data_IF_091641382463
#
_entry.id   IF_091641382463
#
_cell.length_a   1.000
_cell.length_b   1.000
_cell.length_c   1.000
_cell.angle_alpha   90.00
_cell.angle_beta   90.00
_cell.angle_gamma   90.00
#
_symmetry.space_group_name_H-M   'P 1'
#
loop_
_entity.id
_entity.type
_entity.pdbx_description
1 polymer ?
#
# COMPACT_ATOMS: atom_id res chain seq x y z
N UNK A 1 13.20 -15.00 28.27
CA UNK A 1 14.15 -14.53 29.01
C UNK A 1 15.23 -14.00 27.43
N UNK A 2 15.11 -13.77 26.10
CA UNK A 2 15.67 -13.32 25.02
C UNK A 2 14.86 -12.48 24.27
N UNK A 3 13.73 -12.25 24.79
CA UNK A 3 12.68 -11.50 24.39
C UNK A 3 12.78 -10.01 24.48
N UNK A 4 12.84 -10.28 26.64
CA UNK A 4 13.42 -9.15 26.98
C UNK A 4 15.06 -8.31 27.18
N UNK A 5 16.00 -9.25 26.84
CA UNK A 5 17.22 -8.76 25.90
C UNK A 5 17.00 -8.02 24.22
N UNK A 6 16.23 -8.47 23.73
CA UNK A 6 15.46 -7.43 22.58
C UNK A 6 15.49 -6.13 22.87
N UNK A 7 14.38 -6.26 23.38
CA UNK A 7 13.53 -5.07 24.08
C UNK A 7 14.47 -3.91 24.37
N UNK A 8 15.31 -4.77 25.37
CA UNK A 8 16.23 -3.97 25.97
C UNK A 8 17.56 -3.04 24.69
N UNK A 9 17.74 -4.25 23.95
CA UNK A 9 18.36 -3.49 22.92
C UNK A 9 17.70 -2.08 22.48
N UNK A 10 16.32 -2.37 21.71
CA UNK A 10 16.18 -1.71 20.87
C UNK A 10 16.03 -0.36 21.45
N UNK A 11 15.38 -0.82 23.06
CA UNK A 11 15.24 0.84 23.60
C UNK A 11 16.57 1.64 23.87
N UNK A 12 17.89 0.81 23.75
CA UNK A 12 19.41 1.12 23.81
C UNK A 12 19.49 2.23 22.36
N UNK A 13 19.02 1.18 21.72
CA UNK A 13 19.62 1.81 20.32
C UNK A 13 18.49 2.99 20.09
N UNK A 14 17.22 3.11 20.35
CA UNK A 14 16.99 4.49 20.12
C UNK A 14 17.17 5.79 20.77
N UNK A 15 17.77 5.17 22.25
CA UNK A 15 18.59 6.20 23.14
C UNK A 15 19.93 7.14 22.86
N UNK A 16 20.47 6.03 22.32
CA UNK A 16 22.28 6.38 21.35
C UNK A 16 21.43 7.25 20.28
N UNK A 17 20.21 7.11 19.28
CA UNK A 17 19.91 7.61 18.00
C UNK A 17 20.00 8.99 18.25
N UNK A 18 18.79 9.06 19.63
CA UNK A 18 18.15 10.52 20.55
C UNK A 18 19.50 11.20 20.48
N UNK A 19 20.20 10.60 21.30
CA UNK A 19 21.73 11.30 21.64
C UNK A 19 22.64 11.75 20.84
N UNK A 20 22.60 11.06 19.76
CA UNK A 20 23.53 10.98 18.70
C UNK A 20 23.22 12.35 17.29
N UNK A 21 21.48 12.67 17.69
CA UNK A 21 20.95 14.00 17.10
C UNK A 21 22.10 15.01 17.35
N UNK A 22 22.40 16.01 17.19
CA UNK A 22 23.55 17.24 17.09
C UNK A 22 22.43 18.28 17.74
N UNK A 23 21.77 18.27 18.36
CA UNK A 23 20.71 18.81 18.90
C UNK A 23 20.63 19.52 20.04
N UNK A 24 21.62 19.28 21.29
CA UNK A 24 21.94 19.93 22.18
C UNK A 24 23.05 20.73 22.15
N UNK A 25 22.94 22.07 21.48
CA UNK A 25 23.96 23.12 21.45
C UNK A 25 23.58 23.98 22.55
N UNK A 26 24.34 23.92 23.35
CA UNK A 26 24.67 24.84 24.59
C UNK A 26 23.71 26.01 25.20
N UNK A 27 23.60 25.90 26.75
CA UNK A 27 23.28 26.65 27.81
C UNK A 27 22.89 26.11 28.55
N UNK A 28 23.24 25.81 29.56
CA UNK A 28 23.78 26.27 30.66
C UNK A 28 25.09 26.02 31.53
N UNK A 29 26.28 26.50 32.13
CA UNK A 29 27.38 26.25 33.11
C UNK A 29 26.56 25.99 34.46
N UNK A 30 27.75 24.79 34.91
CA UNK A 30 27.44 24.55 36.58
C UNK A 30 26.52 23.72 37.48
N UNK A 31 27.24 23.32 38.13
CA UNK A 31 27.11 22.34 39.51
C UNK A 31 27.66 20.87 38.89
N UNK A 32 28.41 20.17 39.41
CA UNK A 32 28.90 19.78 40.77
C UNK A 32 28.03 18.77 41.86
N UNK A 33 28.67 17.61 42.00
CA UNK A 33 27.93 17.07 42.83
C UNK A 33 26.77 17.22 43.90
N UNK A 34 25.78 16.49 44.30
CA UNK A 34 25.35 15.87 45.84
C UNK A 34 23.82 15.35 45.64
N UNK A 35 24.36 14.32 46.45
CA UNK A 35 23.07 13.41 46.46
C UNK A 35 22.26 14.59 47.80
N UNK A 36 20.64 14.12 47.82
CA UNK A 36 19.21 14.29 49.05
C UNK A 36 18.25 13.59 48.54
N UNK A 37 17.68 12.72 48.15
CA UNK A 37 16.29 12.69 49.41
C UNK A 37 14.74 13.60 49.09
N UNK A 38 13.89 12.82 49.84
CA UNK A 38 13.45 11.93 49.72
C UNK A 38 11.47 12.45 49.42
N UNK A 39 10.28 11.15 49.64
CA UNK A 39 9.18 11.16 50.52
C UNK A 39 8.28 11.97 49.76
N UNK A 40 6.95 11.25 50.55
CA UNK A 40 5.28 11.50 49.85
C UNK A 40 4.71 9.74 49.20
N UNK A 41 4.57 8.68 49.44
CA UNK A 41 3.15 8.72 51.16
C UNK A 41 2.07 8.96 50.12
N UNK A 42 1.30 7.20 49.76
CA UNK A 42 -0.12 7.39 50.04
C UNK A 42 -0.61 5.99 50.57
N UNK A 43 -1.61 5.89 51.26
CA UNK A 43 -1.56 5.00 52.07
C UNK A 43 -3.35 4.63 51.92
N UNK A 44 -4.07 3.58 51.91
CA UNK A 44 -5.03 2.39 52.09
C UNK A 44 -6.35 3.86 51.27
N UNK A 45 -7.21 3.07 50.51
CA UNK A 45 -8.45 2.89 51.23
C UNK A 45 -9.31 1.35 50.27
N UNK A 46 -9.79 0.57 51.10
CA UNK A 46 -10.09 -0.30 50.55
C UNK A 46 -11.93 -0.35 50.48
N UNK A 47 -12.19 -0.67 49.59
CA UNK A 47 -13.95 -0.67 49.60
C UNK A 47 -14.18 -2.00 48.56
N UNK A 48 -14.27 -2.98 49.38
CA UNK A 48 -15.22 -4.18 48.91
C UNK A 48 -16.74 -3.59 48.71
N UNK A 49 -17.75 -3.42 47.28
CA UNK A 49 -18.99 -4.05 47.33
C UNK A 49 -19.24 -4.27 46.18
N UNK A 50 -20.14 -5.30 46.37
CA UNK A 50 -21.06 -6.22 45.70
C UNK A 50 -22.10 -5.79 44.32
N UNK A 51 -22.10 -6.61 43.59
CA UNK A 51 -23.18 -6.76 42.02
C UNK A 51 -23.67 -5.91 41.68
N UNK A 52 -24.16 -6.20 40.18
CA UNK A 52 -25.46 -5.99 39.83
C UNK A 52 -25.18 -5.02 38.35
N UNK A 53 -25.76 -5.93 37.52
CA UNK A 53 -26.20 -5.70 35.84
C UNK A 53 -26.05 -4.51 35.04
N UNK A 54 -25.84 -4.58 33.67
CA UNK A 54 -26.59 -4.22 32.75
C UNK A 54 -25.83 -3.99 31.47
N UNK A 55 -26.00 -4.96 30.89
CA UNK A 55 -25.34 -4.87 29.23
C UNK A 55 -25.48 -3.65 28.51
N UNK A 56 -24.51 -3.14 28.13
CA UNK A 56 -24.13 -2.21 27.66
C UNK A 56 -22.70 -2.03 26.75
N UNK A 57 -22.46 -2.38 25.34
CA UNK A 57 -21.49 -2.71 24.86
C UNK A 57 -20.88 -1.06 24.45
N UNK A 58 -20.66 -0.46 26.02
CA UNK A 58 -19.28 1.05 25.05
C UNK A 58 -18.29 0.66 24.61
N UNK A 59 -18.02 1.10 23.33
CA UNK A 59 -16.91 1.11 22.79
C UNK A 59 -15.84 1.98 23.53
N UNK A 60 -14.61 0.93 23.94
CA UNK A 60 -13.36 1.76 24.54
C UNK A 60 -13.55 3.18 24.30
N UNK A 61 -14.11 4.18 24.92
CA UNK A 61 -13.95 5.45 24.91
C UNK A 61 -12.29 5.58 25.15
N UNK A 62 -11.22 6.09 23.80
CA UNK A 62 -10.07 6.48 23.87
C UNK A 62 -9.98 7.50 24.97
N UNK A 63 -9.05 7.11 26.19
CA UNK A 63 -8.71 8.05 27.36
C UNK A 63 -8.11 8.95 26.64
N UNK A 64 -9.05 10.17 26.16
CA UNK A 64 -8.43 11.59 26.33
C UNK A 64 -7.39 11.95 26.81
N UNK A 65 -6.00 12.08 26.19
CA UNK A 65 -4.62 12.53 26.64
C UNK A 65 -4.91 13.93 27.34
N UNK A 66 -4.77 14.05 28.83
CA UNK A 66 -4.83 14.93 28.96
C UNK A 66 -3.49 16.10 29.08
N UNK A 67 -3.65 16.73 27.97
CA UNK A 67 -2.66 17.97 27.72
C UNK A 67 -3.41 18.80 26.65
N UNK A 68 -2.48 19.99 26.09
CA UNK A 68 -2.42 21.29 25.31
C UNK A 68 -3.78 20.96 24.47
N UNK A 69 -4.32 22.04 24.40
CA UNK A 69 -5.52 22.39 23.31
C UNK A 69 -5.83 21.51 22.32
N UNK A 70 -6.94 20.92 22.15
CA UNK A 70 -7.00 19.93 21.28
C UNK A 70 -6.98 20.78 19.49
N UNK A 71 -7.36 22.26 19.75
CA UNK A 71 -7.53 22.94 18.38
C UNK A 71 -6.06 23.09 18.17
N UNK A 72 -4.71 22.83 18.79
CA UNK A 72 -3.62 22.96 17.84
C UNK A 72 -3.54 22.71 17.20
N UNK A 73 -3.05 22.60 15.56
CA UNK A 73 -2.52 21.59 14.60
C UNK A 73 -1.29 21.04 15.05
N UNK A 74 -1.59 19.83 15.54
CA UNK A 74 -0.60 18.64 15.70
C UNK A 74 -0.08 18.00 14.24
N UNK A 75 -0.53 18.03 12.89
CA UNK A 75 0.08 17.62 11.87
C UNK A 75 1.73 17.93 11.38
N UNK A 76 2.59 18.86 12.01
CA UNK A 76 3.94 18.51 12.25
C UNK A 76 4.11 17.65 13.13
N UNK A 77 4.27 17.22 13.83
CA UNK A 77 4.26 15.91 14.97
C UNK A 77 4.20 14.84 13.95
N UNK A 78 5.46 13.90 14.66
CA UNK A 78 5.54 12.70 13.59
C UNK A 78 4.15 12.15 14.42
N UNK A 79 3.28 11.45 14.15
CA UNK A 79 2.11 10.26 14.56
C UNK A 79 2.09 9.20 14.07
N UNK A 80 2.15 8.45 15.06
CA UNK A 80 2.43 7.42 13.94
C UNK A 80 0.91 6.92 13.94
N UNK A 81 -0.29 7.29 14.64
CA UNK A 81 -1.76 6.52 14.21
C UNK A 81 -2.51 7.03 12.92
N UNK A 82 -2.00 8.20 12.75
CA UNK A 82 -1.73 9.07 11.58
C UNK A 82 -1.04 8.51 10.59
N UNK A 83 0.18 8.24 10.37
CA UNK A 83 0.70 7.59 9.40
C UNK A 83 0.49 6.05 9.05
N UNK A 84 -0.63 5.50 10.19
CA UNK A 84 -0.82 4.09 10.15
C UNK A 84 -2.53 4.18 9.26
N UNK A 85 -2.62 5.08 9.42
CA UNK A 85 -4.23 5.15 8.80
C UNK A 85 -4.03 6.26 7.62
N UNK A 86 -3.12 6.78 7.05
CA UNK A 86 -2.77 7.31 5.76
C UNK A 86 -2.05 5.69 4.99
N UNK A 87 -1.37 5.01 5.50
CA UNK A 87 -0.92 3.72 4.81
C UNK A 87 -2.39 2.70 5.06
N UNK A 88 -3.12 2.88 5.37
CA UNK A 88 -4.32 1.79 5.33
C UNK A 88 -5.14 2.23 4.09
N UNK A 89 -4.95 4.01 3.98
CA UNK A 89 -6.20 4.30 2.87
C UNK A 89 -5.03 4.19 1.79
N UNK A 90 -3.92 4.32 1.44
CA UNK A 90 -3.30 4.06 0.75
C UNK A 90 -3.14 2.34 0.34
N UNK A 91 -3.34 1.49 0.82
CA UNK A 91 -2.99 0.08 0.40
C UNK A 91 -4.64 0.04 0.14
N UNK A 92 -5.71 0.56 0.58
CA UNK A 92 -7.15 -0.02 0.25
C UNK A 92 -7.16 0.86 -1.07
N UNK A 93 -7.13 2.10 -2.03
CA UNK A 93 -6.91 2.53 -2.78
C UNK A 93 -6.18 1.56 -3.99
N UNK A 94 -5.05 1.42 -3.46
CA UNK A 94 -4.09 0.37 -4.10
C UNK A 94 -5.03 -0.53 -4.92
N UNK A 95 -5.53 -2.07 -3.95
CA UNK A 95 -6.55 -2.70 -4.17
C UNK A 95 -7.73 -2.36 -4.62
N UNK A 96 -8.11 -0.94 -4.71
CA UNK A 96 -9.17 -0.53 -5.32
C UNK A 96 -8.74 -0.28 -7.00
N UNK A 97 -7.74 -0.01 -7.16
CA UNK A 97 -7.05 0.43 -8.12
C UNK A 97 -6.98 -0.69 -8.98
N UNK A 98 -5.92 -1.71 -8.48
CA UNK A 98 -6.02 -3.29 -9.27
C UNK A 98 -7.38 -3.84 -9.37
N UNK A 99 -8.09 -3.36 -8.56
CA UNK A 99 -9.62 -4.18 -9.10
C UNK A 99 -10.43 -3.34 -10.49
N UNK A 100 -10.13 -2.63 -10.50
CA UNK A 100 -10.73 -1.47 -11.55
C UNK A 100 -9.77 -2.06 -12.59
N UNK A 101 -8.18 -2.24 -12.72
CA UNK A 101 -7.79 -2.39 -13.93
C UNK A 101 -8.30 -3.47 -14.10
N UNK A 102 -8.21 -4.53 -13.12
CA UNK A 102 -8.33 -6.21 -13.82
C UNK A 102 -9.57 -6.25 -14.21
N UNK A 103 -10.74 -5.33 -13.64
CA UNK A 103 -12.00 -5.28 -14.70
C UNK A 103 -12.18 -4.98 -15.90
N UNK A 104 -11.45 -3.75 -16.20
CA UNK A 104 -10.97 -3.61 -18.04
C UNK A 104 -10.64 -4.24 -18.39
N UNK A 105 -9.40 -5.16 -18.09
CA UNK A 105 -8.61 -5.73 -18.79
C UNK A 105 -9.82 -7.11 -18.91
N UNK A 106 -10.56 -7.53 -17.97
CA UNK A 106 -11.61 -8.67 -18.06
C UNK A 106 -12.70 -8.96 -19.39
N UNK A 107 -12.89 -7.46 -19.89
CA UNK A 107 -13.87 -6.91 -20.68
C UNK A 107 -13.32 -7.68 -21.76
N UNK A 108 -14.53 -8.28 -22.30
CA UNK A 108 -14.50 -9.07 -23.79
C UNK A 108 -14.64 -8.21 -24.91
N UNK A 109 -13.75 -7.71 -25.69
CA UNK A 109 -13.98 -6.76 -27.36
C UNK A 109 -13.92 -7.74 -28.37
N UNK A 110 -14.61 -7.40 -29.05
CA UNK A 110 -14.98 -8.14 -30.77
C UNK A 110 -14.01 -7.11 -31.19
N UNK A 111 -12.92 -7.71 -32.12
CA UNK A 111 -11.28 -6.51 -32.66
C UNK A 111 -11.90 -6.84 -33.70
N UNK A 112 -12.23 -6.00 -35.23
CA UNK A 112 -12.21 -6.11 -36.65
C UNK A 112 -10.81 -5.60 -37.09
N UNK A 113 -10.37 -6.54 -37.59
CA UNK A 113 -8.60 -6.67 -37.73
C UNK A 113 -8.65 -6.98 -39.61
N UNK A 114 -7.79 -6.45 -40.17
CA UNK A 114 -7.61 -6.66 -41.98
C UNK A 114 -6.46 -7.44 -42.17
N UNK A 115 -6.41 -8.55 -42.49
CA UNK A 115 -4.89 -9.01 -43.15
C UNK A 115 -4.46 -8.37 -44.19
N UNK A 116 -3.04 -7.87 -44.74
CA UNK A 116 -2.86 -7.27 -45.78
C UNK A 116 -1.71 -8.29 -46.36
N UNK A 117 -2.08 -8.67 -47.55
CA UNK A 117 -0.54 -9.42 -48.51
C UNK A 117 -1.00 -8.74 -49.97
N UNK A 118 -1.44 -7.51 -49.71
CA UNK A 118 -1.69 -7.07 -51.38
C UNK A 118 -3.24 -6.98 -51.29
N UNK A 119 -4.22 -7.58 -51.01
CA UNK A 119 -5.27 -7.35 -50.70
C UNK A 119 -5.93 -7.32 -49.72
N UNK A 120 -7.14 -7.31 -49.12
CA UNK A 120 -7.77 -6.31 -47.76
C UNK A 120 -8.14 -7.62 -47.44
N UNK A 121 -8.15 -8.30 -46.32
CA UNK A 121 -8.64 -9.47 -45.76
C UNK A 121 -9.04 -9.34 -44.64
N UNK A 122 -10.44 -8.56 -44.47
CA UNK A 122 -11.16 -8.11 -43.08
C UNK A 122 -11.89 -9.31 -42.35
N UNK A 123 -11.52 -9.40 -41.11
CA UNK A 123 -11.84 -10.86 -39.45
C UNK A 123 -12.65 -10.20 -38.92
N UNK A 124 -13.21 -10.60 -38.09
CA UNK A 124 -13.33 -10.52 -36.70
C UNK A 124 -12.80 -11.24 -35.82
N UNK A 125 -12.13 -10.70 -34.60
CA UNK A 125 -11.90 -12.16 -33.28
C UNK A 125 -12.50 -11.42 -32.33
N UNK A 126 -12.81 -12.14 -31.29
CA UNK A 126 -12.92 -11.94 -29.82
C UNK A 126 -12.27 -12.12 -28.74
N UNK A 127 -11.95 -11.25 -27.99
CA UNK A 127 -10.48 -11.10 -27.25
C UNK A 127 -10.86 -10.52 -26.13
N UNK A 128 -10.24 -10.85 -25.05
CA UNK A 128 -10.49 -9.77 -23.52
C UNK A 128 -9.13 -8.08 -23.94
N UNK A 129 -9.73 -7.28 -23.53
CA UNK A 129 -8.74 -6.06 -23.54
C UNK A 129 -7.53 -6.00 -22.76
N UNK A 130 -7.12 -7.07 -21.67
CA UNK A 130 -5.94 -7.21 -21.02
C UNK A 130 -5.06 -8.25 -21.91
N UNK A 131 -5.28 -9.03 -23.45
CA UNK A 131 -4.50 -9.59 -23.70
C UNK A 131 -3.79 -9.10 -24.68
N UNK A 132 -2.29 -9.76 -24.91
CA UNK A 132 -1.18 -9.07 -25.53
C UNK A 132 -1.65 -8.98 -27.08
N UNK A 133 -0.73 -7.98 -27.71
CA UNK A 133 -0.60 -7.68 -28.95
C UNK A 133 -0.19 -9.37 -29.93
N UNK A 134 0.71 -10.01 -28.87
CA UNK A 134 1.31 -11.24 -29.54
C UNK A 134 -0.08 -12.24 -29.36
N UNK A 135 -0.49 -11.80 -28.11
CA UNK A 135 -1.71 -12.93 -28.18
C UNK A 135 -3.21 -13.15 -29.11
N UNK A 136 -3.23 -11.29 -29.69
CA UNK A 136 -4.25 -11.08 -30.67
C UNK A 136 -3.20 -11.55 -32.04
N UNK A 137 -2.16 -11.48 -32.52
CA UNK A 137 -1.89 -12.10 -33.77
C UNK A 137 -1.49 -13.34 -33.75
N UNK A 138 -1.45 -14.09 -32.53
CA UNK A 138 -1.61 -15.48 -32.84
C UNK A 138 -3.11 -16.10 -32.66
N UNK A 139 -4.32 -15.45 -32.26
CA UNK A 139 -5.57 -16.04 -32.94
C UNK A 139 -5.96 -15.23 -34.34
N UNK A 140 -5.36 -14.42 -34.39
CA UNK A 140 -5.34 -13.65 -35.87
C UNK A 140 -5.22 -15.23 -37.17
N UNK A 141 -3.74 -15.06 -36.34
CA UNK A 141 -2.86 -15.99 -37.58
C UNK A 141 -3.57 -17.19 -37.79
N UNK A 142 -4.02 -18.24 -36.41
CA UNK A 142 -4.81 -19.09 -36.33
C UNK A 142 -6.28 -18.94 -37.48
N UNK A 143 -6.73 -17.80 -37.32
CA UNK A 143 -8.43 -17.92 -38.48
C UNK A 143 -7.95 -17.77 -39.57
N UNK A 144 -6.45 -16.83 -39.66
CA UNK A 144 -6.05 -17.09 -41.52
C UNK A 144 -5.68 -18.09 -42.01
N UNK A 145 -4.78 -19.08 -41.21
CA UNK A 145 -4.39 -20.20 -41.24
C UNK A 145 -5.37 -21.22 -41.75
N UNK A 146 -6.97 -20.88 -41.48
CA UNK A 146 -8.08 -21.93 -42.59
C UNK A 146 -7.69 -21.05 -44.22
N UNK A 147 -7.60 -20.26 -44.73
CA UNK A 147 -8.05 -19.60 -45.56
C UNK A 147 -6.13 -19.77 -46.66
N UNK A 148 -5.50 -19.29 -45.66
CA UNK A 148 -4.14 -18.91 -46.43
C UNK A 148 -3.02 -20.02 -45.77
N UNK A 149 -2.33 -20.44 -46.48
CA UNK A 149 -1.45 -21.76 -46.43
C UNK A 149 -0.03 -21.22 -46.53
N UNK A 150 0.26 -20.20 -46.81
CA UNK A 150 1.15 -19.43 -46.86
C UNK A 150 1.78 -18.83 -45.36
N UNK A 151 1.00 -18.79 -44.49
CA UNK A 151 0.58 -18.14 -42.96
C UNK A 151 0.70 -19.16 -42.08
N UNK A 152 0.92 -20.65 -42.73
CA UNK A 152 1.21 -21.80 -42.05
C UNK A 152 2.52 -21.95 -41.02
N UNK A 153 3.68 -21.59 -42.06
CA UNK A 153 5.24 -21.51 -41.59
C UNK A 153 4.93 -20.14 -41.30
N UNK A 154 4.91 -18.90 -41.57
CA UNK A 154 4.93 -17.86 -40.65
C UNK A 154 4.19 -17.58 -39.17
N UNK A 155 5.37 -17.22 -38.22
CA UNK A 155 5.25 -16.73 -36.89
C UNK A 155 4.42 -15.26 -36.74
N UNK A 156 4.66 -14.91 -35.64
CA UNK A 156 4.08 -13.43 -34.99
C UNK A 156 5.18 -12.68 -35.98
N UNK A 157 6.72 -12.95 -35.15
CA UNK A 157 7.51 -12.49 -35.38
C UNK A 157 7.84 -12.08 -37.03
N UNK A 158 6.97 -12.46 -37.44
CA UNK A 158 7.02 -11.71 -39.33
C UNK A 158 5.85 -11.05 -39.70
N UNK A 159 5.19 -10.43 -38.77
CA UNK A 159 3.69 -10.20 -39.05
C UNK A 159 3.92 -8.48 -38.34
N UNK A 160 3.60 -7.42 -38.95
CA UNK A 160 3.50 -5.89 -38.23
C UNK A 160 2.52 -5.80 -37.74
N UNK A 161 1.71 -5.06 -36.63
CA UNK A 161 0.65 -4.76 -36.34
C UNK A 161 0.69 -3.10 -36.78
N UNK A 162 -0.71 -3.02 -37.44
CA UNK A 162 -0.84 -1.25 -37.53
C UNK A 162 -2.12 -0.87 -37.13
N UNK A 163 -2.32 0.20 -36.10
CA UNK A 163 -3.27 0.70 -36.40
C UNK A 163 -3.36 1.81 -35.85
N UNK A 164 -4.07 2.47 -36.98
CA UNK A 164 -4.16 3.98 -37.05
C UNK A 164 -2.50 4.33 -37.96
N UNK A 165 -2.13 5.66 -37.27
CA UNK A 165 -0.85 5.69 -37.11
C UNK A 165 0.54 5.40 -36.14
N UNK A 166 0.16 3.95 -35.58
CA UNK A 166 0.74 3.40 -35.01
C UNK A 166 1.07 2.14 -35.52
N UNK A 167 2.75 2.03 -35.47
CA UNK A 167 3.26 0.53 -35.84
C UNK A 167 3.68 -0.18 -34.73
N UNK A 168 3.48 -0.82 -34.43
CA UNK A 168 4.48 -1.83 -33.76
C UNK A 168 4.91 -3.29 -34.14
N UNK A 169 6.18 -2.98 -34.62
CA UNK A 169 7.18 -3.80 -34.58
C UNK A 169 7.12 -5.50 -34.07
#
# INVERSE_FOLDING_TARGET
>A
KLEKQRERERKKEQKRKIASLSFNLEEDEECEDEEADDDYDDEDDDDEDDDDDAEKEELPKKKKKLGKNPDVDTSFLPDRDREEEENRLREELRQEWERKQEKIKSEEIEITFSYWDGSGHRRTVKMKKGNSIQQFLQKALEILRKDFSELRSAGVEQLMYIKEDLIIP
#
